data_IF_740136368174
#
_entry.id   IF_740136368174
#
_cell.length_a   1.000
_cell.length_b   1.000
_cell.length_c   1.000
_cell.angle_alpha   90.00
_cell.angle_beta   90.00
_cell.angle_gamma   90.00
#
_symmetry.space_group_name_H-M   'P 1'
#
loop_
_entity.id
_entity.type
_entity.pdbx_description
1 polymer ?
#
# COMPACT_ATOMS: atom_id res chain seq x y z
N UNK A 1 8.14 -24.42 -21.25
CA UNK A 1 8.43 -24.54 -19.76
C UNK A 1 6.69 -23.73 -19.37
N UNK A 2 6.19 -24.02 -18.53
CA UNK A 2 4.83 -23.31 -18.24
C UNK A 2 5.72 -22.16 -17.15
N UNK A 3 4.97 -21.21 -16.70
CA UNK A 3 5.79 -20.22 -16.28
C UNK A 3 5.17 -20.41 -14.34
N UNK A 4 5.90 -20.40 -13.51
CA UNK A 4 5.38 -20.77 -11.61
C UNK A 4 3.82 -19.71 -11.65
N UNK A 5 3.95 -18.77 -12.23
CA UNK A 5 2.45 -17.79 -12.27
C UNK A 5 2.02 -17.81 -13.73
N UNK A 6 0.81 -18.15 -13.69
CA UNK A 6 0.24 -17.68 -15.23
C UNK A 6 -0.10 -16.59 -14.90
N UNK A 7 -0.36 -15.82 -16.58
CA UNK A 7 -0.19 -14.18 -16.34
C UNK A 7 -1.66 -13.68 -16.03
N UNK A 8 -2.83 -14.37 -15.91
CA UNK A 8 -4.10 -14.00 -15.98
C UNK A 8 -3.96 -14.28 -13.77
N UNK A 9 -3.47 -14.76 -13.43
CA UNK A 9 -2.91 -14.88 -11.38
C UNK A 9 -2.04 -13.41 -11.05
N UNK A 10 -1.20 -12.94 -11.92
CA UNK A 10 -0.43 -12.15 -11.59
C UNK A 10 -0.92 -10.92 -11.32
N UNK A 11 -0.67 -10.46 -10.32
CA UNK A 11 -1.08 -9.14 -9.47
C UNK A 11 -0.14 -7.97 -9.37
N UNK A 12 -0.78 -7.07 -9.57
CA UNK A 12 -0.21 -5.38 -9.18
C UNK A 12 -0.61 -4.96 -7.82
N UNK A 13 -0.19 -4.47 -7.04
CA UNK A 13 -0.58 -4.29 -5.74
C UNK A 13 0.14 -2.37 -5.00
N UNK A 14 -0.85 -2.21 -4.24
CA UNK A 14 0.31 -0.79 -3.48
C UNK A 14 1.41 -1.93 -2.77
N UNK A 15 2.68 -0.97 -2.98
CA UNK A 15 3.15 -1.11 -1.68
C UNK A 15 3.08 -1.08 -0.15
N UNK A 16 2.14 -0.27 0.40
CA UNK A 16 1.50 -0.32 1.61
C UNK A 16 0.31 -1.58 2.07
N UNK A 17 0.92 -2.05 2.65
CA UNK A 17 -0.10 -3.59 2.73
C UNK A 17 0.32 -3.88 4.47
N UNK A 18 -1.32 -4.14 5.24
CA UNK A 18 -1.24 -5.04 6.31
C UNK A 18 -1.25 -6.67 5.85
N UNK A 19 -0.53 -7.52 6.85
CA UNK A 19 -0.47 -8.46 6.82
C UNK A 19 -0.85 -8.82 7.99
N UNK A 20 -2.28 -10.52 8.29
CA UNK A 20 -1.97 -10.82 9.41
C UNK A 20 -0.92 -11.64 9.58
N UNK A 21 -1.18 -12.37 10.77
CA UNK A 21 -0.02 -13.40 11.40
C UNK A 21 -0.02 -14.49 10.49
N UNK A 22 -0.56 -14.83 10.10
CA UNK A 22 -1.09 -16.03 9.21
C UNK A 22 -0.60 -15.79 7.80
N UNK A 23 -1.17 -14.71 7.20
CA UNK A 23 -0.35 -14.13 6.34
C UNK A 23 1.17 -14.20 6.03
N UNK A 24 1.97 -13.39 6.76
CA UNK A 24 3.02 -13.11 7.37
C UNK A 24 3.91 -14.91 7.12
N UNK A 25 3.26 -15.73 8.23
CA UNK A 25 3.92 -17.33 7.97
C UNK A 25 3.72 -17.90 6.57
N UNK A 26 2.88 -17.21 5.98
CA UNK A 26 2.68 -17.73 4.20
C UNK A 26 3.92 -17.17 3.40
N UNK A 27 4.34 -15.89 3.99
CA UNK A 27 5.00 -15.25 3.05
C UNK A 27 6.68 -15.96 3.30
N UNK A 28 6.77 -16.13 4.73
CA UNK A 28 7.70 -16.23 5.18
C UNK A 28 8.28 -18.34 4.67
N UNK A 29 7.27 -18.74 4.64
CA UNK A 29 7.13 -20.15 4.21
C UNK A 29 7.85 -20.31 2.33
N UNK A 30 7.53 -19.15 1.99
CA UNK A 30 7.32 -18.82 0.46
C UNK A 30 9.52 -19.15 -0.32
N UNK A 31 9.20 -20.31 -1.13
CA UNK A 31 10.72 -20.29 -1.51
C UNK A 31 10.42 -20.33 -3.48
N UNK A 32 9.21 -20.51 -3.26
CA UNK A 32 8.77 -21.10 -4.83
C UNK A 32 9.08 -19.64 -6.03
N UNK A 33 7.84 -18.22 -5.52
CA UNK A 33 8.06 -17.63 -6.37
C UNK A 33 9.43 -16.42 -5.74
N UNK A 34 9.66 -16.37 -4.38
CA UNK A 34 10.30 -15.54 -3.94
C UNK A 34 11.81 -15.55 -4.68
N UNK A 35 11.78 -17.01 -5.19
CA UNK A 35 13.35 -17.06 -5.49
C UNK A 35 13.74 -16.30 -7.19
N UNK A 36 12.33 -15.96 -7.38
CA UNK A 36 12.28 -15.04 -8.40
C UNK A 36 12.11 -13.70 -8.85
N UNK A 37 11.45 -13.29 -7.02
CA UNK A 37 11.14 -11.62 -7.14
C UNK A 37 12.14 -11.37 -6.70
N UNK A 38 13.31 -12.05 -6.19
CA UNK A 38 14.73 -11.64 -5.60
C UNK A 38 16.08 -11.73 -6.04
N UNK A 39 15.87 -11.96 -7.62
CA UNK A 39 16.67 -11.67 -8.86
C UNK A 39 16.66 -10.58 -9.17
N UNK A 40 17.88 -9.67 -9.64
CA UNK A 40 18.14 -8.84 -10.03
C UNK A 40 17.10 -7.94 -11.20
N UNK A 41 16.70 -7.35 -11.06
CA UNK A 41 16.12 -6.73 -12.14
C UNK A 41 16.56 -6.01 -13.67
N UNK A 42 16.38 -6.18 -14.63
CA UNK A 42 17.07 -6.13 -16.31
C UNK A 42 17.49 -4.74 -16.22
N UNK A 43 16.60 -4.18 -15.74
CA UNK A 43 16.78 -2.59 -15.09
C UNK A 43 15.84 -2.25 -14.55
N UNK A 44 16.52 -1.20 -13.23
CA UNK A 44 16.67 -0.48 -12.14
C UNK A 44 15.02 -0.03 -11.91
N UNK A 45 14.72 0.56 -13.07
CA UNK A 45 13.22 1.35 -13.29
C UNK A 45 11.60 -0.08 -13.61
N UNK A 46 12.50 -1.47 -14.02
CA UNK A 46 11.38 -2.02 -14.43
C UNK A 46 10.50 -3.17 -13.25
N UNK A 47 11.20 -3.12 -11.88
CA UNK A 47 10.67 -4.32 -11.12
C UNK A 47 10.44 -3.21 -9.92
N UNK A 48 8.94 -3.92 -9.30
CA UNK A 48 8.65 -3.27 -7.90
C UNK A 48 8.29 -4.73 -7.40
N UNK A 49 9.36 -5.44 -6.93
CA UNK A 49 8.64 -6.31 -6.20
C UNK A 49 7.73 -6.53 -5.07
N UNK A 50 8.04 -5.52 -4.27
CA UNK A 50 6.74 -4.94 -3.14
C UNK A 50 5.79 -4.82 -3.68
N UNK A 51 5.34 -4.21 -4.77
CA UNK A 51 4.16 -4.24 -5.37
C UNK A 51 3.75 -5.08 -6.20
N UNK A 52 3.74 -6.55 -6.81
CA UNK A 52 3.51 -7.60 -7.24
C UNK A 52 3.92 -8.72 -6.67
N UNK A 53 4.80 -9.05 -5.44
CA UNK A 53 4.78 -10.20 -4.92
C UNK A 53 3.88 -10.73 -4.14
N UNK A 54 3.82 -10.22 -3.08
CA UNK A 54 2.87 -10.36 -1.92
C UNK A 54 1.08 -9.81 -2.22
N UNK A 55 0.96 -9.24 -3.60
CA UNK A 55 -0.12 -9.59 -4.02
C UNK A 55 -0.83 -10.66 -5.07
N UNK A 56 0.62 -10.94 -5.79
CA UNK A 56 0.47 -12.07 -6.39
C UNK A 56 0.59 -13.59 -5.51
N UNK A 57 1.61 -13.17 -4.51
CA UNK A 57 1.34 -14.57 -3.63
C UNK A 57 -0.19 -14.94 -3.10
N UNK A 58 -0.20 -14.24 -2.06
CA UNK A 58 -1.36 -14.09 -1.32
C UNK A 58 -2.86 -14.43 -1.96
N UNK A 59 -2.67 -13.55 -3.39
CA UNK A 59 -4.55 -14.58 -3.86
C UNK A 59 -4.22 -15.13 -4.04
N UNK A 60 -3.35 -16.24 -4.64
CA UNK A 60 -3.26 -17.72 -5.05
C UNK A 60 -3.61 -18.67 -3.44
N UNK A 61 -2.67 -18.12 -2.80
CA UNK A 61 -2.42 -18.85 -1.73
C UNK A 61 -3.62 -19.01 -0.22
N UNK A 62 -3.95 -17.31 -0.50
CA UNK A 62 -5.23 -17.63 0.26
C UNK A 62 -6.34 -16.41 -0.27
N UNK A 63 -6.84 -16.76 -0.90
CA UNK A 63 -8.22 -15.90 -1.83
C UNK A 63 -9.07 -15.35 -0.97
N UNK A 64 -9.50 -16.10 -0.27
CA UNK A 64 -10.96 -15.39 0.91
C UNK A 64 -10.22 -14.92 1.86
N UNK A 65 -8.74 -14.50 2.23
CA UNK A 65 -8.61 -14.24 3.93
C UNK A 65 -7.65 -12.74 3.24
N UNK A 66 -7.34 -12.66 1.57
CA UNK A 66 -7.35 -11.00 1.64
C UNK A 66 -8.42 -10.07 0.79
N UNK A 67 -8.59 -8.64 1.10
CA UNK A 67 -9.40 -8.11 1.55
C UNK A 67 -9.57 -7.32 -0.18
N UNK A 68 -8.48 -7.78 -0.99
CA UNK A 68 -8.28 -6.99 -1.93
C UNK A 68 -7.90 -5.31 -2.16
N UNK A 69 -7.68 -4.81 -0.89
CA UNK A 69 -7.40 -3.19 -0.81
C UNK A 69 -6.65 -2.99 0.44
N UNK A 70 -5.96 -1.86 0.53
CA UNK A 70 -5.30 -1.42 1.23
C UNK A 70 -5.90 -0.35 2.03
N UNK A 71 -5.52 -0.78 3.40
CA UNK A 71 -5.58 0.35 4.20
C UNK A 71 -5.24 1.37 4.40
N UNK A 72 -4.43 2.00 3.13
CA UNK A 72 -3.48 3.39 3.16
C UNK A 72 -4.04 4.30 1.93
N UNK A 73 -4.76 5.23 2.29
CA UNK A 73 -4.94 6.15 1.55
C UNK A 73 -3.85 7.24 0.72
N UNK A 74 -4.23 6.80 -0.79
CA UNK A 74 -3.07 7.58 -1.77
C UNK A 74 -4.20 8.75 -2.62
N UNK A 75 -3.44 9.63 -2.69
CA UNK A 75 -3.93 10.76 -3.05
C UNK A 75 -3.27 10.76 -4.86
N UNK A 76 -3.92 9.86 -6.00
CA UNK A 76 -3.17 9.86 -7.27
C UNK A 76 -3.19 11.04 -8.14
N UNK A 77 -4.14 11.97 -7.56
CA UNK A 77 -4.44 13.49 -8.51
C UNK A 77 -3.35 13.93 -9.06
N UNK A 78 -2.90 14.25 -10.27
CA UNK A 78 -1.15 15.20 -10.99
C UNK A 78 -0.59 14.41 -10.71
N UNK A 79 -0.62 12.97 -10.54
CA UNK A 79 0.23 12.16 -10.73
C UNK A 79 1.72 11.93 -11.70
N UNK A 80 2.84 12.31 -10.71
CA UNK A 80 4.03 12.75 -12.36
C UNK A 80 4.99 11.67 -11.89
N UNK A 81 5.31 10.65 -12.67
CA UNK A 81 6.43 9.64 -12.64
C UNK A 81 6.68 8.61 -11.91
N UNK A 82 4.69 8.21 -11.56
CA UNK A 82 4.71 7.12 -10.38
C UNK A 82 4.60 7.97 -9.07
N UNK A 83 4.37 8.88 -9.03
CA UNK A 83 3.93 9.76 -7.53
C UNK A 83 3.27 9.97 -7.28
N UNK A 84 2.49 9.48 -5.82
CA UNK A 84 1.42 10.42 -5.79
C UNK A 84 1.33 12.19 -4.98
N UNK A 85 0.51 12.55 -5.07
CA UNK A 85 0.61 14.34 -4.69
C UNK A 85 0.91 14.34 -3.36
N UNK A 86 1.77 15.02 -3.30
CA UNK A 86 2.45 15.67 -1.77
C UNK A 86 1.81 16.72 -1.45
N UNK A 87 0.90 16.51 -0.14
CA UNK A 87 0.46 17.46 0.79
C UNK A 87 1.24 17.55 1.48
N UNK A 88 1.38 19.63 1.19
CA UNK A 88 2.16 20.78 2.18
C UNK A 88 1.51 20.82 3.45
N UNK A 89 1.76 21.57 3.81
CA UNK A 89 1.49 22.27 5.52
C UNK A 89 -0.01 22.81 5.50
N UNK A 90 0.32 23.90 4.64
CA UNK A 90 -1.14 24.40 4.17
C UNK A 90 -2.82 23.91 3.93
N UNK A 91 -2.54 22.52 3.11
CA UNK A 91 -3.17 21.94 3.07
C UNK A 91 -3.72 21.07 4.39
N UNK A 92 -3.23 20.61 5.34
CA UNK A 92 -3.24 20.01 6.49
C UNK A 92 -4.76 20.79 7.44
N UNK A 93 -5.48 20.21 7.21
CA UNK A 93 -6.89 20.58 7.90
C UNK A 93 -7.75 19.38 8.46
N UNK A 94 -8.69 20.44 9.44
CA UNK A 94 -9.09 18.80 9.86
C UNK A 94 -10.28 18.26 8.77
N UNK A 95 -10.42 19.15 8.00
CA UNK A 95 -11.51 18.59 6.75
C UNK A 95 -10.53 17.51 5.94
N UNK A 96 -9.26 17.93 5.67
CA UNK A 96 -8.67 17.00 4.94
C UNK A 96 -8.52 15.43 6.03
N UNK A 97 -8.27 15.52 6.98
CA UNK A 97 -8.02 13.96 7.34
C UNK A 97 -9.23 13.07 7.84
N UNK A 98 -10.40 14.21 7.81
CA UNK A 98 -12.00 13.70 7.53
C UNK A 98 -11.98 12.55 6.27
N UNK A 99 -12.05 13.81 5.25
CA UNK A 99 -11.74 13.14 3.89
C UNK A 99 -10.56 12.13 3.94
N UNK A 100 -9.41 12.06 4.28
CA UNK A 100 -8.25 10.74 4.10
C UNK A 100 -9.09 9.71 4.79
N UNK A 101 -9.93 9.45 5.86
CA UNK A 101 -10.51 8.15 6.57
C UNK A 101 -12.23 7.43 5.86
N UNK A 102 -12.14 8.63 4.30
CA UNK A 102 -13.45 7.52 3.88
C UNK A 102 -12.95 6.76 3.18
N UNK A 103 -13.85 6.01 2.95
CA UNK A 103 -13.25 4.27 2.08
C UNK A 103 -14.50 4.42 1.16
N UNK A 104 -14.25 3.13 0.28
CA UNK A 104 -15.22 3.27 -0.69
C UNK A 104 -15.84 1.89 0.16
N UNK A 105 -14.54 1.16 0.73
CA UNK A 105 -14.16 -0.54 1.09
C UNK A 105 -15.11 -0.42 2.51
N UNK A 106 -15.11 -1.97 3.24
CA UNK A 106 -15.46 -2.07 4.20
C UNK A 106 -15.31 -1.87 5.68
N UNK A 107 -13.91 -1.36 5.54
CA UNK A 107 -13.07 -0.56 6.39
C UNK A 107 -12.93 1.15 5.77
N UNK A 108 -12.28 1.79 6.72
CA UNK A 108 -12.13 3.31 6.26
C UNK A 108 -10.39 3.05 6.71
N UNK A 109 -9.96 4.00 6.24
CA UNK A 109 -8.16 4.38 5.59
C UNK A 109 -7.83 4.57 7.13
N UNK A 110 -7.12 3.65 7.36
CA UNK A 110 -6.28 4.11 8.63
C UNK A 110 -5.10 4.50 8.93
N UNK A 111 -3.89 4.65 7.26
CA UNK A 111 -3.39 5.44 6.98
C UNK A 111 -3.33 6.57 5.53
N UNK A 112 -2.04 7.49 5.60
CA UNK A 112 -2.15 7.86 4.46
C UNK A 112 -0.80 8.62 3.94
N UNK A 113 -1.08 8.70 2.82
CA UNK A 113 0.75 9.42 1.93
C UNK A 113 -0.02 10.21 1.23
N UNK A 114 1.11 11.19 0.28
CA UNK A 114 2.32 11.26 1.60
C UNK A 114 1.97 13.15 1.27
N UNK A 115 2.91 12.97 2.54
CA UNK A 115 2.79 14.46 3.14
C UNK A 115 4.30 15.25 3.11
N UNK A 116 4.75 16.42 2.99
CA UNK A 116 5.66 16.63 2.98
C UNK A 116 6.47 16.78 4.23
N UNK A 117 7.80 16.50 4.59
CA UNK A 117 8.26 16.56 6.10
C UNK A 117 7.71 17.68 6.60
N UNK A 118 7.45 19.06 6.55
CA UNK A 118 7.43 20.30 7.22
C UNK A 118 5.38 20.21 7.26
N UNK A 119 4.91 19.36 7.13
CA UNK A 119 3.23 18.92 7.92
C UNK A 119 3.98 18.14 9.32
N UNK A 120 5.00 17.73 9.65
CA UNK A 120 4.79 17.33 11.15
C UNK A 120 4.33 18.30 12.12
N UNK A 121 4.76 19.60 11.92
CA UNK A 121 4.00 20.43 13.26
C UNK A 121 2.85 20.60 13.14
N UNK A 122 2.03 20.63 11.71
CA UNK A 122 0.53 21.18 12.04
C UNK A 122 0.19 20.18 12.01
N UNK A 123 0.60 18.59 11.68
CA UNK A 123 -0.05 17.51 11.33
C UNK A 123 -0.45 17.34 13.30
N UNK A 124 1.03 17.19 14.72
CA UNK A 124 1.23 17.12 15.58
C UNK A 124 0.31 18.36 16.53
N UNK A 125 -0.03 19.61 16.07
CA UNK A 125 -1.06 20.54 16.54
C UNK A 125 -2.26 20.31 16.35
N UNK A 126 -2.92 19.07 15.14
CA UNK A 126 -4.33 18.77 15.41
C UNK A 126 -4.16 17.34 15.71
N UNK A 127 -3.39 16.69 16.58
CA UNK A 127 -3.54 15.36 16.57
C UNK A 127 -4.69 14.48 17.94
N UNK A 128 -4.11 15.41 19.25
CA UNK A 128 -5.26 15.42 20.14
C UNK A 128 -6.88 15.69 20.17
N UNK A 129 -7.10 16.40 19.56
CA UNK A 129 -8.14 17.07 18.49
C UNK A 129 -8.89 16.20 17.02
N UNK A 130 -8.05 15.83 16.74
CA UNK A 130 -8.87 15.05 15.27
C UNK A 130 -8.66 14.27 15.25
N UNK A 131 -6.77 13.79 15.47
CA UNK A 131 -6.35 12.29 14.59
C UNK A 131 -6.40 11.19 15.99
N UNK A 132 -6.64 11.60 17.05
CA UNK A 132 -6.58 10.48 17.94
C UNK A 132 -8.02 10.62 18.63
N UNK A 133 -8.83 11.41 18.44
CA UNK A 133 -10.43 11.26 18.36
C UNK A 133 -11.22 10.88 17.42
N UNK A 134 -11.73 9.65 17.72
CA UNK A 134 -13.07 8.77 16.35
C UNK A 134 -14.28 9.55 16.93
#
# INVERSE_FOLDING_TARGET
MIPEVPFEEFRAGSQFFVLTRKDALLVLKDSTLWRKFKLPCFRADECYPEEHYFPTLLSMQDPNGVTGYTLTRVNWTGTVQGHPHMYKPKEVTPELIGELRKSNYSSSYLFARKFSPDCLSPLMRIADSIIFRD
#
